data_IF_926495809536
#
_entry.id   IF_926495809536
#
_cell.length_a   1.000
_cell.length_b   1.000
_cell.length_c   1.000
_cell.angle_alpha   90.00
_cell.angle_beta   90.00
_cell.angle_gamma   90.00
#
_symmetry.space_group_name_H-M   'P 1'
#
loop_
_entity.id
_entity.type
_entity.pdbx_description
1 polymer ?
#
# COMPACT_ATOMS: atom_id res chain seq x y z
N UNK A 1 -9.95 -7.57 -37.58
CA UNK A 1 -9.25 -6.84 -37.42
C UNK A 1 -8.40 -7.02 -35.61
N UNK A 2 -7.00 -7.40 -36.29
CA UNK A 2 -5.78 -7.64 -35.64
C UNK A 2 -5.38 -6.28 -34.62
N UNK A 3 -5.93 -6.21 -33.25
CA UNK A 3 -5.29 -5.01 -32.78
C UNK A 3 -3.85 -5.10 -32.26
N UNK A 4 -2.72 -4.53 -33.03
CA UNK A 4 -1.38 -4.21 -33.00
C UNK A 4 -1.30 -3.92 -31.21
N UNK A 5 -0.83 -5.42 -30.73
CA UNK A 5 0.17 -4.99 -29.65
C UNK A 5 1.39 -3.69 -29.50
N UNK A 6 1.26 -2.76 -28.74
CA UNK A 6 2.57 -1.58 -28.68
C UNK A 6 3.82 -2.62 -27.91
N UNK A 7 4.70 -2.69 -28.51
CA UNK A 7 6.31 -2.99 -27.74
C UNK A 7 5.64 -2.50 -26.34
N UNK A 8 5.64 -1.76 -25.17
CA UNK A 8 4.98 -1.05 -24.06
C UNK A 8 4.14 -2.21 -23.72
N UNK A 9 3.37 -2.55 -24.44
CA UNK A 9 2.49 -3.63 -23.58
C UNK A 9 2.69 -4.88 -23.85
N UNK A 10 3.67 -5.08 -24.68
CA UNK A 10 4.31 -6.28 -24.72
C UNK A 10 5.25 -6.90 -23.52
N UNK A 11 6.56 -5.70 -23.34
CA UNK A 11 7.13 -6.04 -22.00
C UNK A 11 6.27 -6.06 -21.04
N UNK A 12 4.86 -5.41 -20.41
CA UNK A 12 4.35 -5.40 -19.85
C UNK A 12 3.53 -6.57 -19.09
N UNK A 13 2.55 -7.84 -20.12
CA UNK A 13 2.54 -8.46 -20.50
C UNK A 13 3.33 -9.60 -20.31
N UNK A 14 4.64 -9.84 -20.63
CA UNK A 14 6.33 -10.52 -20.26
C UNK A 14 5.98 -10.35 -19.31
N UNK A 15 6.76 -9.38 -18.26
CA UNK A 15 6.30 -9.28 -16.71
C UNK A 15 5.46 -9.97 -15.80
N UNK A 16 4.22 -9.79 -16.37
CA UNK A 16 3.41 -10.98 -15.12
C UNK A 16 3.24 -12.06 -15.76
N UNK A 17 3.83 -12.74 -17.03
CA UNK A 17 3.69 -14.14 -17.57
C UNK A 17 4.92 -14.51 -16.65
N UNK A 18 5.90 -14.11 -16.43
CA UNK A 18 7.15 -14.30 -15.79
C UNK A 18 7.02 -14.38 -14.53
N UNK A 19 6.68 -13.35 -13.70
CA UNK A 19 6.20 -13.13 -12.20
C UNK A 19 5.37 -13.72 -11.64
N UNK A 20 4.25 -14.42 -12.38
CA UNK A 20 2.98 -15.17 -12.25
C UNK A 20 3.56 -16.67 -11.60
N UNK A 21 4.45 -17.64 -12.33
CA UNK A 21 4.12 -18.43 -11.76
C UNK A 21 4.92 -18.38 -10.10
N UNK A 22 6.12 -17.75 -10.20
CA UNK A 22 6.69 -17.73 -8.68
C UNK A 22 5.80 -16.85 -7.43
N UNK A 23 4.79 -16.46 -7.86
CA UNK A 23 4.27 -15.50 -7.18
C UNK A 23 2.63 -16.35 -6.66
N UNK A 24 2.13 -17.22 -7.74
CA UNK A 24 1.21 -18.05 -7.41
C UNK A 24 1.42 -19.02 -6.56
N UNK A 25 2.91 -19.56 -5.95
CA UNK A 25 3.55 -20.52 -5.17
C UNK A 25 3.39 -20.04 -4.25
N UNK A 26 3.10 -18.86 -3.73
CA UNK A 26 2.86 -18.80 -2.37
C UNK A 26 1.59 -17.91 -2.24
N UNK A 27 0.53 -18.12 -3.05
CA UNK A 27 -0.69 -17.90 -2.74
C UNK A 27 -1.12 -16.79 -3.43
N UNK A 28 -0.34 -16.22 -3.72
CA UNK A 28 -0.93 -14.74 -4.80
C UNK A 28 -1.66 -14.99 -5.94
N UNK A 29 -2.41 -14.44 -6.58
CA UNK A 29 -3.38 -14.61 -7.93
C UNK A 29 -2.95 -12.65 -8.08
N UNK A 30 -2.99 -12.78 -9.58
CA UNK A 30 -2.64 -11.25 -10.55
C UNK A 30 -4.22 -10.76 -10.73
N UNK A 31 -4.05 -9.43 -10.24
CA UNK A 31 -5.34 -8.66 -10.83
C UNK A 31 -4.53 -7.70 -12.25
N UNK A 32 -4.63 -8.20 -13.25
CA UNK A 32 -3.71 -7.53 -14.34
C UNK A 32 -4.19 -6.20 -14.52
N UNK A 33 -5.84 -5.42 -14.20
CA UNK A 33 -6.10 -4.50 -14.93
C UNK A 33 -5.70 -3.56 -13.83
N UNK A 34 -5.55 -3.94 -12.56
CA UNK A 34 -5.28 -3.19 -11.43
C UNK A 34 -3.24 -3.53 -11.15
N UNK A 35 -3.01 -4.17 -12.13
CA UNK A 35 -1.02 -4.02 -11.78
C UNK A 35 -0.86 -4.66 -10.54
N UNK A 36 -1.43 -5.76 -9.82
CA UNK A 36 -1.34 -6.17 -8.57
C UNK A 36 -1.53 -7.91 -8.36
N UNK A 37 -0.58 -7.87 -7.73
CA UNK A 37 -1.01 -9.60 -7.28
C UNK A 37 -1.33 -9.16 -5.64
N UNK A 38 -2.33 -10.21 -5.59
CA UNK A 38 -2.65 -10.01 -3.92
C UNK A 38 -3.37 -11.49 -3.56
N UNK A 39 -2.91 -11.68 -2.25
CA UNK A 39 -3.38 -12.85 -1.23
C UNK A 39 -3.95 -12.50 -0.25
N UNK A 40 -5.21 -13.03 -0.39
CA UNK A 40 -6.30 -13.23 0.92
C UNK A 40 -6.28 -14.00 1.80
N UNK A 41 -6.44 -14.02 2.93
CA UNK A 41 -6.22 -14.73 4.12
C UNK A 41 -7.07 -13.84 5.63
N UNK A 42 -7.78 -14.90 6.13
CA UNK A 42 -8.34 -14.50 7.66
C UNK A 42 -8.26 -12.99 7.67
N UNK A 43 -9.60 -12.11 6.67
CA UNK A 43 -9.91 -10.80 6.72
C UNK A 43 -8.64 -10.23 6.43
N UNK A 44 -7.39 -10.46 5.79
CA UNK A 44 -6.27 -9.47 5.19
C UNK A 44 -6.08 -9.59 4.48
N UNK A 45 -5.62 -8.68 3.32
CA UNK A 45 -5.31 -8.66 2.09
C UNK A 45 -3.72 -8.16 1.61
N UNK A 46 -3.08 -9.31 1.95
CA UNK A 46 -1.39 -8.67 1.34
C UNK A 46 -1.96 -7.98 -0.57
N UNK A 47 -0.69 -7.22 -0.51
CA UNK A 47 -0.92 -6.48 -1.98
C UNK A 47 0.62 -5.58 -2.41
N UNK A 48 1.08 -6.51 -3.46
CA UNK A 48 1.94 -6.35 -4.16
C UNK A 48 2.11 -6.26 -5.27
N UNK A 49 2.19 -4.84 -5.49
CA UNK A 49 1.75 -3.87 -6.98
C UNK A 49 2.89 -3.40 -7.66
N UNK A 50 2.62 -3.19 -8.91
CA UNK A 50 4.07 -3.60 -9.92
C UNK A 50 2.93 -1.86 -10.68
N UNK A 51 4.01 -0.63 -10.54
CA UNK A 51 3.76 1.00 -10.78
C UNK A 51 4.50 0.95 -11.98
N UNK A 52 4.22 1.41 -13.16
CA UNK A 52 4.36 1.34 -14.75
C UNK A 52 4.33 2.71 -14.56
N UNK A 53 5.75 3.74 -14.50
CA UNK A 53 5.43 4.95 -14.32
C UNK A 53 5.37 5.80 -15.74
N UNK A 54 6.59 5.43 -16.09
CA UNK A 54 6.77 5.79 -17.94
C UNK A 54 6.75 4.76 -19.05
N UNK A 55 5.87 5.46 -20.03
CA UNK A 55 5.84 4.82 -21.19
C UNK A 55 7.33 5.18 -22.50
N UNK A 56 8.21 5.38 -22.22
CA UNK A 56 9.18 5.42 -22.27
C UNK A 56 10.85 6.13 -21.63
N UNK A 57 11.73 5.46 -21.80
CA UNK A 57 13.05 5.73 -21.06
C UNK A 57 14.07 6.12 -22.12
N UNK A 58 14.70 7.60 -22.30
CA UNK A 58 15.53 7.90 -22.91
C UNK A 58 14.96 7.85 -24.39
N UNK A 59 13.78 8.27 -24.27
CA UNK A 59 13.26 8.32 -26.08
C UNK A 59 12.93 7.30 -26.14
N UNK A 60 12.86 5.92 -25.63
CA UNK A 60 12.77 4.54 -26.32
C UNK A 60 11.41 4.01 -25.41
N UNK A 61 10.65 3.23 -26.30
CA UNK A 61 9.86 2.47 -25.34
C UNK A 61 10.08 1.65 -24.12
N UNK A 62 9.72 1.84 -22.70
CA UNK A 62 10.20 0.80 -21.93
C UNK A 62 9.15 1.11 -20.76
N UNK A 63 9.49 0.30 -19.79
CA UNK A 63 9.01 1.26 -18.64
C UNK A 63 9.68 1.12 -17.35
N UNK A 64 9.47 2.38 -16.70
CA UNK A 64 10.02 1.93 -14.83
C UNK A 64 8.92 1.85 -14.14
N UNK A 65 9.37 0.73 -13.49
CA UNK A 65 8.32 -0.15 -12.61
C UNK A 65 8.85 -0.28 -11.46
N UNK A 66 7.75 0.37 -10.90
CA UNK A 66 7.90 0.97 -8.88
C UNK A 66 7.43 -0.18 -8.19
N UNK A 67 7.74 -0.52 -6.93
CA UNK A 67 7.10 -1.61 -6.38
C UNK A 67 6.32 -0.84 -5.52
N UNK A 68 5.37 -1.40 -5.09
CA UNK A 68 4.09 -0.72 -3.84
C UNK A 68 3.74 -2.23 -2.70
N UNK A 69 4.31 -1.89 -1.48
CA UNK A 69 3.86 -3.16 -0.66
C UNK A 69 3.20 -2.61 -0.01
N UNK A 70 1.78 -3.48 0.24
CA UNK A 70 0.55 -2.92 1.48
C UNK A 70 -0.21 -4.28 2.17
N UNK A 71 -0.70 -4.31 3.23
CA UNK A 71 -1.78 -4.74 4.19
C UNK A 71 -2.81 -4.08 4.23
N UNK A 72 -3.73 -4.72 3.60
CA UNK A 72 -5.34 -4.78 4.44
C UNK A 72 -6.05 -5.03 5.01
N UNK A 73 -6.50 -4.88 6.25
CA UNK A 73 -7.32 -5.31 7.18
C UNK A 73 -8.77 -5.05 6.80
N UNK A 74 -9.46 -5.69 6.56
CA UNK A 74 -10.87 -5.75 5.94
C UNK A 74 -11.85 -5.33 7.06
N UNK A 75 -11.45 -5.12 8.00
CA UNK A 75 -12.34 -4.60 9.23
C UNK A 75 -11.44 -3.28 9.66
N UNK A 76 -10.42 -2.51 9.60
CA UNK A 76 -10.11 -1.37 9.42
C UNK A 76 -10.23 -0.57 7.99
N UNK A 77 -10.73 -1.10 7.00
CA UNK A 77 -11.29 -0.51 6.02
C UNK A 77 -12.35 -0.44 5.99
N UNK A 78 -13.29 -1.36 6.31
CA UNK A 78 -14.42 -1.11 6.67
C UNK A 78 -14.89 0.01 7.33
N UNK A 79 -14.30 0.09 8.39
CA UNK A 79 -14.75 1.65 9.63
C UNK A 79 -13.92 2.78 8.69
N UNK A 80 -12.90 2.36 8.24
CA UNK A 80 -12.23 3.83 7.65
C UNK A 80 -13.34 4.38 6.46
N UNK A 81 -13.84 3.68 5.60
CA UNK A 81 -15.33 3.77 4.49
C UNK A 81 -16.36 4.20 4.79
N UNK A 82 -16.52 4.25 6.14
CA UNK A 82 -17.76 5.09 6.71
C UNK A 82 -17.57 6.47 6.78
N UNK A 83 -16.44 6.71 6.70
CA UNK A 83 -16.77 8.60 6.96
C UNK A 83 -15.28 8.90 6.00
N UNK A 84 -14.66 8.15 5.33
CA UNK A 84 -13.56 8.72 4.41
C UNK A 84 -14.04 9.45 2.92
N UNK A 85 -15.58 9.35 2.55
CA UNK A 85 -16.29 9.55 1.29
C UNK A 85 -15.49 8.87 0.39
N UNK A 86 -14.77 7.88 0.24
CA UNK A 86 -14.38 7.19 -1.19
C UNK A 86 -15.05 6.87 -1.71
N UNK A 87 -15.51 6.97 -3.18
CA UNK A 87 -16.70 6.05 -3.99
C UNK A 87 -15.91 4.80 -4.26
N UNK A 88 -17.03 3.84 -3.70
CA UNK A 88 -17.24 2.44 -3.48
C UNK A 88 -16.22 1.38 -4.65
N UNK A 89 -16.24 2.27 -5.44
CA UNK A 89 -15.23 1.54 -6.94
C UNK A 89 -14.06 1.69 -6.48
N UNK A 90 -13.44 2.61 -5.45
CA UNK A 90 -11.82 2.63 -5.15
C UNK A 90 -11.48 2.09 -4.05
N UNK A 91 -12.49 2.13 -2.95
CA UNK A 91 -12.69 0.98 -1.60
C UNK A 91 -11.75 0.11 -1.85
N UNK A 92 -11.84 -1.08 -2.99
CA UNK A 92 -11.46 -2.28 -2.87
C UNK A 92 -9.18 -1.95 -3.13
N UNK A 93 -8.86 -0.86 -3.31
CA UNK A 93 -7.83 -0.67 -3.57
C UNK A 93 -7.20 0.42 -2.48
N UNK A 94 -7.65 0.53 -1.24
CA UNK A 94 -6.91 1.03 -0.49
C UNK A 94 -6.24 -0.34 0.24
N UNK A 95 -5.68 0.36 0.93
CA UNK A 95 -4.75 -0.39 1.77
C UNK A 95 -5.00 0.26 3.64
N UNK A 96 -4.63 -0.80 4.42
CA UNK A 96 -4.40 -0.47 5.82
C UNK A 96 -3.20 0.69 6.28
N UNK A 97 -1.66 -0.53 5.88
CA UNK A 97 -1.10 -0.22 5.95
C UNK A 97 0.08 -0.49 4.80
N UNK A 98 0.68 0.70 4.14
CA UNK A 98 1.73 0.20 3.02
C UNK A 98 2.19 1.64 2.33
N UNK A 99 2.78 1.61 1.45
CA UNK A 99 4.04 2.46 0.96
C UNK A 99 4.74 1.48 0.09
N UNK A 100 5.28 2.48 -1.22
CA UNK A 100 6.32 2.33 -2.28
C UNK A 100 7.50 1.26 -1.60
N UNK A 101 8.52 1.09 -1.92
CA UNK A 101 9.29 0.11 -1.40
C UNK A 101 10.55 0.99 -1.51
N UNK A 102 10.91 2.07 -1.84
CA UNK A 102 11.93 3.21 -1.72
C UNK A 102 11.67 3.78 -0.24
N UNK A 103 10.39 4.18 0.37
CA UNK A 103 9.94 4.80 1.42
C UNK A 103 10.09 3.66 2.54
N UNK A 104 9.69 2.33 2.48
CA UNK A 104 9.91 1.09 3.46
C UNK A 104 11.12 1.08 3.62
N UNK A 105 12.11 1.01 2.80
CA UNK A 105 13.52 0.31 3.09
C UNK A 105 14.60 1.78 2.96
N UNK A 106 13.74 2.99 2.56
CA UNK A 106 14.62 4.43 3.04
C UNK A 106 15.94 4.52 1.77
N UNK A 107 16.10 3.50 0.98
CA UNK A 107 16.57 4.05 0.02
C UNK A 107 16.30 4.45 -1.48
N UNK A 108 16.98 5.37 -2.38
CA UNK A 108 16.40 5.89 -3.31
C UNK A 108 15.62 5.28 -4.27
N UNK A 109 15.04 6.57 -4.96
CA UNK A 109 14.24 5.93 -5.83
C UNK A 109 15.01 5.29 -7.23
N UNK A 110 16.25 5.72 -7.53
CA UNK A 110 17.07 5.16 -8.55
C UNK A 110 17.30 3.60 -7.77
N UNK A 111 17.69 3.42 -7.08
CA UNK A 111 17.55 2.25 -6.65
C UNK A 111 16.40 0.83 -5.77
N UNK A 112 15.42 1.87 -6.57
CA UNK A 112 14.12 0.79 -6.10
C UNK A 112 13.06 0.86 -7.13
N UNK A 113 13.55 1.75 -8.65
CA UNK A 113 12.99 1.63 -9.66
C UNK A 113 13.71 0.46 -10.56
N UNK A 114 12.69 -0.07 -11.44
CA UNK A 114 13.39 -1.06 -12.33
C UNK A 114 12.89 -1.14 -13.47
N UNK A 115 14.05 -0.40 -14.49
CA UNK A 115 14.18 -0.09 -15.59
C UNK A 115 14.14 -1.01 -16.98
N UNK A 116 12.82 -1.05 -17.68
CA UNK A 116 13.02 -2.63 -18.26
C UNK A 116 12.52 -1.12 -19.99
N UNK A 117 13.77 -1.84 -20.91
CA UNK A 117 13.50 -1.57 -22.51
C UNK A 117 13.01 -2.37 -23.58
N UNK A 118 13.48 -3.39 -22.66
CA UNK A 118 13.39 -4.75 -24.44
C UNK A 118 12.63 -6.02 -23.52
N UNK A 119 12.44 -6.54 -24.18
CA UNK A 119 12.32 -8.54 -23.86
C UNK A 119 13.16 -8.73 -23.35
N UNK A 120 14.34 -8.93 -23.70
CA UNK A 120 15.73 -9.56 -23.69
C UNK A 120 16.32 -9.07 -21.75
N UNK A 121 15.80 -7.89 -21.07
CA UNK A 121 15.89 -7.34 -20.09
C UNK A 121 14.90 -8.19 -19.31
N UNK A 122 13.70 -8.44 -19.36
CA UNK A 122 12.53 -9.11 -18.95
C UNK A 122 13.00 -9.87 -17.93
N UNK A 123 13.70 -10.89 -18.00
CA UNK A 123 14.22 -12.17 -17.50
C UNK A 123 15.24 -11.67 -15.75
N UNK A 124 16.21 -10.75 -16.04
CA UNK A 124 16.84 -9.77 -15.39
C UNK A 124 15.73 -9.00 -13.83
N UNK A 125 14.82 -8.06 -14.77
CA UNK A 125 14.10 -7.23 -14.23
C UNK A 125 13.29 -8.17 -13.21
N UNK A 126 12.86 -8.98 -13.70
CA UNK A 126 11.73 -9.93 -13.08
C UNK A 126 12.41 -10.51 -11.65
N UNK A 127 13.99 -10.90 -11.83
CA UNK A 127 14.65 -11.65 -10.80
C UNK A 127 14.72 -10.83 -9.94
N UNK A 128 15.03 -9.42 -10.24
CA UNK A 128 15.33 -8.11 -8.87
C UNK A 128 13.47 -8.12 -8.13
N UNK A 129 12.81 -8.06 -8.89
CA UNK A 129 11.85 -8.39 -8.62
C UNK A 129 10.93 -8.93 -7.46
N UNK A 130 11.48 -10.36 -7.59
CA UNK A 130 11.17 -11.73 -7.18
C UNK A 130 12.50 -11.61 -6.12
N UNK A 131 13.18 -10.88 -6.06
CA UNK A 131 14.35 -10.51 -4.65
C UNK A 131 13.66 -9.47 -3.58
N UNK A 132 13.23 -8.68 -4.36
CA UNK A 132 12.83 -7.38 -3.42
C UNK A 132 11.25 -8.17 -2.72
N UNK A 133 10.62 -9.40 -3.31
CA UNK A 133 9.27 -10.22 -2.79
C UNK A 133 9.80 -10.58 -1.71
N UNK A 134 10.69 -11.87 -1.95
CA UNK A 134 10.90 -13.03 -1.32
C UNK A 134 12.07 -12.23 0.04
N UNK A 135 12.98 -11.51 -0.17
CA UNK A 135 13.49 -10.79 0.81
C UNK A 135 12.77 -9.53 1.84
N UNK A 136 12.28 -8.62 0.76
CA UNK A 136 11.30 -7.54 1.81
C UNK A 136 9.53 -7.80 1.96
N UNK A 137 8.95 -8.47 0.68
CA UNK A 137 7.36 -7.85 1.15
C UNK A 137 7.21 -9.07 1.80
N UNK A 138 7.72 -10.75 1.69
CA UNK A 138 6.95 -11.88 2.62
C UNK A 138 7.30 -11.26 4.11
N UNK A 139 8.63 -10.77 4.47
CA UNK A 139 8.60 -10.58 5.76
C UNK A 139 7.48 -9.23 6.04
N UNK A 140 7.71 -8.47 5.66
CA UNK A 140 6.55 -7.04 5.58
C UNK A 140 4.71 -7.60 5.79
N UNK A 141 4.24 -8.54 5.25
CA UNK A 141 3.37 -9.31 4.89
C UNK A 141 3.02 -9.91 6.49
N UNK A 142 4.02 -10.90 6.55
CA UNK A 142 4.01 -11.60 8.02
C UNK A 142 3.89 -10.53 9.07
N UNK A 143 5.15 -10.13 8.88
CA UNK A 143 5.15 -8.61 10.48
C UNK A 143 3.45 -7.63 10.62
N UNK A 144 3.13 -7.72 9.30
CA UNK A 144 1.79 -6.80 9.66
C UNK A 144 0.59 -7.04 9.57
N UNK A 145 0.17 -8.87 9.46
CA UNK A 145 -0.62 -9.91 9.55
C UNK A 145 -1.62 -9.56 11.17
N UNK A 146 -0.39 -9.00 11.61
CA UNK A 146 -0.64 -9.17 13.56
C UNK A 146 -0.87 -7.44 13.72
N UNK A 147 -2.20 -7.21 13.83
CA UNK A 147 -3.06 -5.68 14.06
C UNK A 147 -2.48 -4.87 15.23
N UNK A 148 -1.88 -5.58 16.35
CA UNK A 148 -0.85 -5.18 17.49
C UNK A 148 0.61 -4.32 16.90
N UNK A 149 1.30 -5.09 15.58
CA UNK A 149 2.09 -4.64 14.88
C UNK A 149 1.69 -3.45 14.38
N UNK A 150 0.46 -3.05 13.49
CA UNK A 150 0.92 -1.75 12.90
C UNK A 150 0.28 -1.07 13.61
N UNK A 151 -0.27 -0.87 15.19
CA UNK A 151 -0.75 -0.58 15.68
C UNK A 151 0.89 -0.08 16.36
N UNK A 152 1.82 -0.17 16.70
CA UNK A 152 3.17 -0.50 17.09
C UNK A 152 3.83 0.70 16.32
N UNK A 153 3.38 0.27 14.95
CA UNK A 153 4.00 0.95 13.68
C UNK A 153 3.60 2.15 13.39
N UNK A 154 2.49 2.36 13.65
CA UNK A 154 1.87 3.97 13.08
C UNK A 154 1.51 4.64 14.07
N UNK A 155 1.32 4.80 15.60
CA UNK A 155 0.94 5.03 16.59
C UNK A 155 1.82 5.27 17.50
N UNK A 156 3.08 4.59 17.90
CA UNK A 156 4.24 4.03 19.10
C UNK A 156 4.98 5.84 18.79
N UNK A 157 5.25 6.61 17.81
CA UNK A 157 5.62 7.87 17.46
C UNK A 157 4.66 8.98 16.73
N UNK A 158 3.63 9.46 17.29
CA UNK A 158 2.66 9.92 16.67
C UNK A 158 2.54 10.87 15.94
N UNK A 159 3.85 11.78 16.75
CA UNK A 159 4.48 13.04 15.82
C UNK A 159 5.82 13.01 15.06
N UNK A 160 6.01 11.79 14.51
CA UNK A 160 7.34 11.68 13.85
C UNK A 160 6.41 11.19 12.51
N UNK A 161 7.69 11.36 11.15
CA UNK A 161 7.01 10.70 9.90
C UNK A 161 7.16 9.25 9.43
N UNK A 162 5.96 8.52 8.92
CA UNK A 162 6.22 7.42 9.05
C UNK A 162 5.93 7.35 7.18
N UNK A 163 6.94 6.03 7.07
CA UNK A 163 7.07 5.92 5.75
C UNK A 163 5.84 4.82 5.16
N UNK A 164 4.97 4.23 6.05
CA UNK A 164 4.15 3.48 5.86
C UNK A 164 2.61 4.23 4.96
N UNK A 165 2.51 5.37 5.76
CA UNK A 165 1.57 6.32 5.69
C UNK A 165 1.64 7.96 5.60
N UNK A 166 2.66 7.95 4.67
CA UNK A 166 3.19 9.66 4.65
C UNK A 166 1.96 10.31 4.49
N UNK A 167 1.17 10.54 4.00
CA UNK A 167 0.00 11.13 4.29
C UNK A 167 -0.79 11.45 5.82
N UNK A 168 -0.55 12.59 6.02
CA UNK A 168 -1.25 12.92 7.63
C UNK A 168 -3.16 12.48 7.71
N UNK A 169 -3.61 12.67 7.11
CA UNK A 169 -5.08 11.80 6.78
C UNK A 169 -5.32 10.31 6.91
N UNK A 170 -4.64 9.67 6.02
CA UNK A 170 -4.05 8.10 6.22
C UNK A 170 -3.74 7.61 7.12
N UNK A 171 -2.53 8.02 7.85
CA UNK A 171 -2.04 7.52 9.19
C UNK A 171 -3.13 8.29 10.34
N UNK A 172 -3.49 9.42 10.74
CA UNK A 172 -4.16 9.51 11.68
C UNK A 172 -5.56 8.50 12.04
N UNK A 173 -6.28 8.05 10.81
CA UNK A 173 -7.54 7.63 10.53
C UNK A 173 -7.17 6.44 10.98
N UNK A 174 -6.10 5.43 9.54
CA UNK A 174 -6.02 4.09 10.02
C UNK A 174 -5.39 3.62 11.63
N UNK A 175 -4.35 5.13 12.22
CA UNK A 175 -3.84 4.60 13.39
C UNK A 175 -4.69 4.45 14.40
N UNK A 176 -6.24 5.71 14.81
CA UNK A 176 -6.79 5.58 15.45
C UNK A 176 -7.27 4.35 15.74
N UNK A 177 -8.12 4.18 14.25
CA UNK A 177 -9.01 2.57 14.02
C UNK A 177 -8.11 1.67 14.37
N UNK A 178 -6.69 1.22 13.94
CA UNK A 178 -6.00 -0.03 14.88
C UNK A 178 -5.91 0.77 16.12
N UNK A 179 -5.53 1.47 16.86
CA UNK A 179 -5.08 2.07 18.28
C UNK A 179 -6.76 1.49 18.69
N UNK A 180 -7.46 1.78 18.45
CA UNK A 180 -9.32 1.62 19.40
C UNK A 180 -9.69 -0.05 18.91
N UNK A 181 -9.14 -0.55 17.97
CA UNK A 181 -9.48 -2.25 18.06
C UNK A 181 -8.55 -2.99 18.98
N UNK A 182 -7.24 -2.77 19.23
CA UNK A 182 -6.03 -3.21 19.73
C UNK A 182 -6.46 -2.56 21.08
N UNK A 183 -7.22 -2.14 21.89
CA UNK A 183 -7.73 -1.76 23.10
C UNK A 183 -6.71 -0.88 23.74
N UNK A 184 -5.53 0.18 22.74
CA UNK A 184 -4.58 1.09 23.01
C UNK A 184 -5.18 1.69 24.66
N UNK A 185 -4.16 1.16 25.60
CA UNK A 185 -4.13 2.19 26.91
C UNK A 185 -3.89 3.86 26.61
N UNK A 186 -3.19 4.67 26.18
CA UNK A 186 -3.09 6.28 25.60
C UNK A 186 -4.24 6.27 24.61
N UNK A 187 -4.96 5.55 23.97
CA UNK A 187 -6.12 5.85 22.77
C UNK A 187 -6.24 7.51 23.19
N UNK A 188 -6.38 7.87 23.74
CA UNK A 188 -7.33 9.29 24.06
C UNK A 188 -6.15 10.26 23.91
N UNK A 189 -4.63 10.22 24.24
CA UNK A 189 -3.86 10.79 24.01
C UNK A 189 -3.78 11.03 22.37
N UNK A 190 -3.44 9.75 21.86
CA UNK A 190 -3.98 9.77 20.26
C UNK A 190 -4.53 10.73 19.58
N UNK A 191 -5.98 10.48 19.90
CA UNK A 191 -6.91 11.35 19.45
C UNK A 191 -6.51 12.74 20.12
N UNK A 192 -5.86 13.57 20.68
CA UNK A 192 -5.95 14.57 20.95
C UNK A 192 -4.44 14.88 19.82
N UNK A 193 -3.11 14.06 19.75
CA UNK A 193 -2.65 14.32 18.89
C UNK A 193 -3.20 14.38 17.57
N UNK A 194 -3.67 13.45 17.14
CA UNK A 194 -4.28 13.18 15.44
C UNK A 194 -5.05 14.45 15.50
N UNK A 195 -5.77 14.82 16.11
CA UNK A 195 -6.95 15.60 16.04
C UNK A 195 -5.84 17.07 15.39
N UNK A 196 -4.63 17.47 16.59
CA UNK A 196 -3.88 18.78 16.41
C UNK A 196 -2.72 18.71 14.53
N UNK A 197 -2.23 17.11 14.25
CA UNK A 197 -2.13 16.87 12.97
C UNK A 197 -2.86 17.10 12.02
N UNK A 198 -4.13 17.24 12.40
CA UNK A 198 -5.36 17.25 11.47
C UNK A 198 -5.83 18.51 10.76
N UNK A 199 -5.56 19.55 12.40
CA UNK A 199 -6.07 20.97 11.86
C UNK A 199 -5.21 22.16 11.25
N UNK A 200 -3.83 21.27 11.39
CA UNK A 200 -2.71 21.99 10.54
C UNK A 200 -2.20 21.59 9.64
N UNK A 201 -2.35 20.40 9.05
CA UNK A 201 -2.40 19.82 8.09
C UNK A 201 -3.47 20.01 7.08
N UNK A 202 -2.98 20.33 5.51
CA UNK A 202 -3.61 20.65 4.12
C UNK A 202 -4.47 21.84 5.05
N UNK A 203 -4.80 22.44 5.43
CA UNK A 203 -4.99 23.80 6.19
C UNK A 203 -6.42 23.00 6.56
N UNK A 204 -6.78 21.86 7.55
CA UNK A 204 -7.28 21.88 8.18
C UNK A 204 -8.51 20.79 6.87
N UNK A 205 -8.48 20.55 6.10
CA UNK A 205 -9.35 20.32 4.84
C UNK A 205 -10.45 19.03 5.33
N UNK A 206 -9.45 17.94 5.96
CA UNK A 206 -9.97 16.52 6.42
C UNK A 206 -10.04 16.43 7.84
N UNK A 207 -9.72 17.90 8.56
CA UNK A 207 -10.71 17.49 9.91
C UNK A 207 -12.05 17.33 10.15
N UNK A 208 -13.32 17.50 9.38
CA UNK A 208 -14.63 17.32 9.41
C UNK A 208 -14.84 15.83 9.28
N UNK A 209 -14.00 15.33 8.20
CA UNK A 209 -14.31 13.43 8.30
C UNK A 209 -13.39 12.86 9.45
N UNK A 210 -12.48 13.85 9.85
CA UNK A 210 -11.11 12.97 10.89
C UNK A 210 -12.42 13.09 12.09
N UNK A 211 -13.20 13.92 12.57
CA UNK A 211 -13.85 14.69 13.36
C UNK A 211 -14.85 13.44 13.33
N UNK A 212 -16.03 13.24 12.52
CA UNK A 212 -16.69 12.08 12.32
C UNK A 212 -15.84 10.94 12.48
N UNK A 213 -15.11 10.18 12.00
CA UNK A 213 -14.27 9.10 12.64
C UNK A 213 -14.00 8.84 13.53
N UNK A 214 -13.46 10.16 14.64
CA UNK A 214 -13.26 10.23 16.25
C UNK A 214 -14.97 9.31 16.93
N UNK A 215 -16.02 10.17 16.66
CA UNK A 215 -17.25 10.20 16.92
C UNK A 215 -17.81 8.63 16.62
N UNK A 216 -17.44 8.00 15.17
CA UNK A 216 -17.56 6.69 15.25
C UNK A 216 -17.10 5.79 16.15
N UNK A 217 -15.82 6.09 16.38
CA UNK A 217 -15.14 5.21 17.41
C UNK A 217 -15.82 5.02 18.83
N UNK A 218 -15.57 6.07 19.18
CA UNK A 218 -16.15 6.40 20.63
C UNK A 218 -17.93 5.65 20.62
N UNK A 219 -18.70 5.71 19.98
CA UNK A 219 -19.86 4.77 19.88
C UNK A 219 -19.17 3.11 19.53
N UNK A 220 -18.34 2.72 19.27
CA UNK A 220 -17.41 1.66 19.01
C UNK A 220 -17.48 1.14 20.82
N UNK A 221 -18.20 0.39 21.30
CA UNK A 221 -17.75 -0.34 22.52
C UNK A 221 -16.46 -1.46 22.36
N UNK A 222 -15.73 -1.55 23.19
CA UNK A 222 -14.49 -2.30 23.72
C UNK A 222 -14.80 -3.53 23.29
#
# INVERSE_FOLDING_TARGET
MLIKITEQKRLKLEIFEHLKPQLVDHGFKLKAAKETFRRQHDGVTDMFQLIFLDNKIDDKPGWRIKLSIAVRVEKVEEIFHQTSNFDQKYQSDTATIGSSLNYLTGVSRDESEFPVNSIDEVPQVCSLILDAFSNFALSYFKRFDVLAEIDRELNTKPLEYNSNRGVPYFRCTTGLIVAKLVGRADYKYLVDVYTEIMRTSDKGFYLKRFQALVDALAALSP
#
